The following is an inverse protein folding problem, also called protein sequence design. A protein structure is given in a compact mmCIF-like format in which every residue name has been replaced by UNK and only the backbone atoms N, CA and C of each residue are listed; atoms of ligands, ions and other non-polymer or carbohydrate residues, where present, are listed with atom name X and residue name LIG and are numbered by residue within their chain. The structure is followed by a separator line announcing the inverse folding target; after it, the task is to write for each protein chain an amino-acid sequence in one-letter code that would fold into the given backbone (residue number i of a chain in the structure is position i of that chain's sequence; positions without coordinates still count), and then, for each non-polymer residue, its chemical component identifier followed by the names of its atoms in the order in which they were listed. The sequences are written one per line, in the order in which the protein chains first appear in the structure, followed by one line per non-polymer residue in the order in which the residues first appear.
data_IF_151335367068
#
_entry.id   IF_151335367068
#
_cell.length_a   1.000
_cell.length_b   1.000
_cell.length_c   1.000
_cell.angle_alpha   90.00
_cell.angle_beta   90.00
_cell.angle_gamma   90.00
#
_symmetry.space_group_name_H-M   'P 1'
#
loop_
_entity.id
_entity.type
_entity.pdbx_description
1 polymer ?
#
# COMPACT_ATOMS: atom_id res chain seq x y z
N UNK A 1 1.69 -2.04 -8.63
CA UNK A 1 2.76 -3.50 -7.53
C UNK A 1 1.44 -4.48 -8.21
N UNK A 2 2.02 -5.98 -8.79
CA UNK A 2 1.07 -6.93 -9.14
C UNK A 2 0.64 -7.97 -7.69
N UNK A 3 -0.19 -8.64 -7.56
CA UNK A 3 -0.41 -9.25 -6.30
C UNK A 3 0.39 -10.75 -6.15
N UNK A 4 1.42 -11.41 -7.22
CA UNK A 4 2.25 -12.18 -6.89
C UNK A 4 3.35 -11.49 -6.15
N UNK A 5 3.99 -10.60 -6.36
CA UNK A 5 4.73 -9.80 -5.69
C UNK A 5 4.89 -9.18 -4.44
N UNK A 6 3.82 -9.53 -4.21
CA UNK A 6 3.70 -9.08 -2.40
C UNK A 6 3.01 -10.05 -1.50
N UNK A 7 3.03 -11.38 -2.09
CA UNK A 7 2.84 -12.55 -1.49
C UNK A 7 3.96 -13.34 -0.94
N UNK A 8 5.28 -12.57 -2.14
CA UNK A 8 6.76 -13.57 -2.14
C UNK A 8 7.06 -12.58 -0.82
N UNK A 9 6.87 -12.01 -0.47
CA UNK A 9 7.62 -10.94 0.61
C UNK A 9 7.20 -11.27 2.00
N UNK A 10 8.21 -10.97 3.10
CA UNK A 10 8.15 -11.15 4.56
C UNK A 10 6.91 -10.28 4.88
N UNK A 11 7.02 -10.83 6.07
CA UNK A 11 5.28 -9.73 6.73
C UNK A 11 6.17 -8.69 7.33
N UNK A 12 7.30 -8.65 7.64
CA UNK A 12 8.18 -7.20 8.14
C UNK A 12 8.32 -6.69 7.29
N UNK A 13 8.49 -6.84 5.94
CA UNK A 13 8.48 -6.62 4.42
C UNK A 13 7.19 -5.51 4.31
N UNK A 14 6.21 -6.41 4.18
CA UNK A 14 4.78 -5.36 4.29
C UNK A 14 4.76 -4.34 5.07
N UNK A 15 4.92 -4.67 6.37
CA UNK A 15 4.30 -3.83 7.46
C UNK A 15 5.44 -2.62 6.91
N UNK A 16 6.76 -2.70 6.40
CA UNK A 16 7.71 -1.48 6.07
C UNK A 16 7.54 -0.84 4.62
N UNK A 17 6.77 -1.82 3.59
CA UNK A 17 5.94 -1.09 2.50
C UNK A 17 4.78 -0.65 3.14
N UNK A 18 3.71 -0.83 3.90
CA UNK A 18 2.30 -0.34 4.11
C UNK A 18 2.62 1.04 4.86
N UNK A 19 3.72 1.36 5.45
CA UNK A 19 4.00 2.32 6.02
C UNK A 19 4.84 3.40 5.34
N UNK A 20 5.54 2.93 4.18
CA UNK A 20 5.86 3.94 2.95
C UNK A 20 4.77 4.17 2.09
N UNK A 21 4.36 3.75 1.59
CA UNK A 21 3.11 3.58 1.23
C UNK A 21 1.80 5.32 1.18
N UNK A 22 1.59 4.59 2.97
CA UNK A 22 0.75 5.40 3.88
C UNK A 22 1.53 7.02 3.98
N UNK A 23 2.88 6.77 4.18
CA UNK A 23 3.27 8.26 4.34
C UNK A 23 3.48 9.24 2.34
N UNK A 24 3.62 8.35 1.16
CA UNK A 24 3.48 8.76 0.04
C UNK A 24 1.64 9.42 -0.34
N UNK A 25 1.27 8.71 0.68
CA UNK A 25 -0.33 8.68 0.17
C UNK A 25 -0.92 10.17 1.00
N UNK A 26 0.15 10.51 2.14
CA UNK A 26 0.17 11.80 2.60
C UNK A 26 0.39 13.09 2.38
N UNK A 27 1.30 12.58 1.85
CA UNK A 27 2.38 13.88 0.74
C UNK A 27 1.24 13.96 -0.62
N UNK A 28 0.67 13.25 -1.38
CA UNK A 28 -0.08 13.50 -2.18
C UNK A 28 -1.02 13.73 -1.93
N UNK A 29 -1.50 14.12 -0.57
CA UNK A 29 -2.53 14.22 -0.15
C UNK A 29 -2.77 16.48 -0.60
N UNK A 30 -1.23 16.38 0.74
CA UNK A 30 -0.67 17.47 0.78
C UNK A 30 -0.30 18.14 -0.40
N UNK A 31 0.54 17.62 -1.89
CA UNK A 31 0.31 18.18 -3.10
C UNK A 31 -0.97 18.70 -3.70
N UNK A 32 -2.20 17.38 -3.81
CA UNK A 32 -3.41 17.70 -4.25
C UNK A 32 -4.04 18.81 -3.49
N UNK A 33 -3.79 19.22 -2.37
CA UNK A 33 -4.51 20.68 -1.53
C UNK A 33 -3.89 22.02 -1.95
N UNK A 34 -2.38 21.56 -2.15
CA UNK A 34 -1.49 22.92 -2.77
C UNK A 34 -1.63 23.12 -4.31
N UNK A 35 -2.60 22.37 -4.93
CA UNK A 35 -2.51 22.27 -6.38
C UNK A 35 -1.39 21.94 -7.03
N UNK A 36 -0.48 21.45 -6.63
CA UNK A 36 0.70 20.99 -7.34
C UNK A 36 0.84 19.59 -7.84
N UNK A 37 -0.07 18.50 -7.62
CA UNK A 37 -0.30 17.23 -7.92
C UNK A 37 -0.05 16.99 -9.48
N UNK A 38 0.85 16.72 -9.77
CA UNK A 38 1.22 16.11 -11.55
C UNK A 38 0.76 14.98 -11.77
N UNK A 39 0.49 13.85 -10.81
CA UNK A 39 0.30 12.60 -11.06
C UNK A 39 -0.66 12.29 -10.24
N UNK A 40 -1.95 12.31 -10.57
CA UNK A 40 -3.33 11.87 -10.14
C UNK A 40 -3.46 10.66 -10.39
N UNK A 41 -2.81 9.65 -11.36
CA UNK A 41 -2.97 7.99 -11.50
C UNK A 41 -1.98 7.62 -9.91
N UNK A 42 -1.16 7.73 -10.10
CA UNK A 42 -0.31 7.79 -8.91
C UNK A 42 -1.40 7.65 -6.98
N UNK A 43 -2.00 8.43 -7.25
CA UNK A 43 -2.91 8.20 -5.94
C UNK A 43 -3.64 6.92 -5.69
N UNK A 44 -4.04 6.80 -7.26
CA UNK A 44 -5.22 5.73 -7.23
C UNK A 44 -4.38 4.13 -6.82
N UNK A 45 -3.15 4.19 -7.80
CA UNK A 45 -2.22 2.88 -7.51
C UNK A 45 -1.87 2.72 -6.27
N UNK A 46 -1.59 3.89 -5.33
CA UNK A 46 -0.98 3.80 -3.56
C UNK A 46 -2.52 2.96 -2.88
N UNK A 47 -3.61 3.70 -3.26
CA UNK A 47 -4.62 3.29 -2.31
C UNK A 47 -4.97 1.60 -2.89
N UNK A 48 -4.86 1.45 -4.02
CA UNK A 48 -4.65 -0.55 -4.40
C UNK A 48 -3.35 -0.86 -3.84
N UNK A 49 -2.41 -0.54 -4.09
CA UNK A 49 -1.21 -1.50 -3.29
C UNK A 49 -1.23 -1.27 -2.01
N UNK A 50 -1.71 -0.29 -1.17
CA UNK A 50 -2.29 -0.67 0.07
C UNK A 50 -3.54 -1.30 0.50
N UNK A 51 -4.43 -1.51 -0.36
CA UNK A 51 -5.22 -2.63 -0.67
C UNK A 51 -5.04 -4.18 -0.32
N UNK A 52 -4.01 -4.15 -1.42
CA UNK A 52 -3.52 -5.64 -1.66
C UNK A 52 -2.42 -6.17 -0.09
N UNK A 53 -1.97 -5.31 0.46
CA UNK A 53 -0.73 -5.88 1.01
C UNK A 53 -1.89 -5.88 2.32
N UNK A 54 -2.83 -5.21 2.67
CA UNK A 54 -3.63 -5.60 4.27
C UNK A 54 -4.44 -6.98 3.90
N UNK A 55 -4.77 -6.61 2.37
CA UNK A 55 -5.52 -7.79 2.09
C UNK A 55 -4.60 -9.30 2.50
N UNK A 56 -3.82 -9.27 1.88
CA UNK A 56 -2.77 -10.49 2.34
C UNK A 56 -2.06 -10.94 3.60
N UNK A 57 -2.06 -9.63 4.20
CA UNK A 57 -1.95 -9.89 5.62
C UNK A 57 -2.59 -10.32 6.48
N UNK A 58 -4.03 -10.05 6.04
CA UNK A 58 -5.62 -10.44 6.78
C UNK A 58 -5.45 -11.93 6.28
N UNK A 59 -4.95 -12.37 4.85
CA UNK A 59 -5.15 -13.95 4.07
C UNK A 59 -4.30 -14.97 4.92
N UNK A 60 -3.04 -14.37 5.46
CA UNK A 60 -2.08 -14.99 6.77
C UNK A 60 -2.18 -14.88 8.00
N UNK A 61 -3.00 -13.78 8.41
CA UNK A 61 -3.41 -13.99 9.83
C UNK A 61 -4.84 -15.25 10.10
N UNK A 62 -5.32 -15.00 9.01
CA UNK A 62 -6.75 -16.35 9.11
C UNK A 62 -6.03 -17.64 8.90
N UNK A 63 -5.32 -17.77 7.86
CA UNK A 63 -4.79 -19.00 7.53
C UNK A 63 -3.86 -19.69 9.07
N UNK A 64 -3.27 -18.68 9.90
CA UNK A 64 -2.30 -18.73 11.51
C UNK A 64 -3.40 -19.38 12.36
N UNK A 65 -4.72 -18.54 12.43
CA UNK A 65 -5.67 -19.02 13.13
C UNK A 65 -6.70 -20.28 12.57
N UNK A 66 -6.76 -20.91 11.63
CA UNK A 66 -7.25 -21.83 11.03
C UNK A 66 -6.42 -23.16 11.45
#
# INVERSE_FOLDING_TARGET
MKASDVRTKSDDELKAQLLDLRKESFNLRFQAASGQLDNTARKNAIRKDIARIKTIIGERTSAAAS
#
